data_IF_395381218335
#
_entry.id   IF_395381218335
#
_cell.length_a   1.000
_cell.length_b   1.000
_cell.length_c   1.000
_cell.angle_alpha   90.00
_cell.angle_beta   90.00
_cell.angle_gamma   90.00
#
_symmetry.space_group_name_H-M   'P 1'
#
loop_
_entity.id
_entity.type
_entity.pdbx_description
1 polymer ?
#
# COMPACT_ATOMS: atom_id res chain seq x y z
N UNK A 1 2.46 -20.23 -36.97
CA UNK A 1 1.28 -18.88 -36.05
C UNK A 1 1.83 -18.65 -35.41
N UNK A 2 2.45 -17.94 -35.07
CA UNK A 2 2.82 -17.86 -33.71
C UNK A 2 1.97 -17.41 -32.34
N UNK A 3 1.42 -17.58 -31.57
CA UNK A 3 0.93 -16.98 -30.54
C UNK A 3 1.46 -15.98 -30.30
N UNK A 4 0.57 -14.32 -30.04
CA UNK A 4 0.82 -13.58 -29.54
C UNK A 4 0.53 -13.77 -28.08
N UNK A 5 1.79 -14.44 -27.64
CA UNK A 5 1.94 -13.92 -26.28
C UNK A 5 1.42 -12.55 -25.66
N UNK A 6 0.31 -12.70 -25.08
CA UNK A 6 -0.27 -11.13 -24.85
C UNK A 6 0.27 -10.61 -23.53
N UNK A 7 1.23 -9.59 -23.87
CA UNK A 7 1.85 -9.09 -22.69
C UNK A 7 1.06 -8.58 -21.83
N UNK A 8 1.49 -9.42 -20.01
CA UNK A 8 0.11 -8.88 -19.45
C UNK A 8 1.13 -7.56 -18.41
N UNK A 9 0.55 -6.53 -18.61
CA UNK A 9 0.45 -5.43 -17.76
C UNK A 9 0.72 -5.79 -16.36
N UNK A 10 2.31 -5.48 -15.95
CA UNK A 10 1.98 -5.36 -14.65
C UNK A 10 0.92 -4.29 -13.97
N UNK A 11 -0.10 -5.18 -12.81
CA UNK A 11 -0.77 -4.61 -12.55
C UNK A 11 -0.42 -4.25 -11.11
N UNK A 12 0.45 -4.13 -10.28
CA UNK A 12 0.62 -3.97 -9.48
C UNK A 12 1.54 -2.48 -9.01
N UNK A 13 1.02 -1.60 -8.28
CA UNK A 13 1.19 -0.59 -7.83
C UNK A 13 1.87 -0.30 -6.56
N UNK A 14 3.19 0.29 -6.62
CA UNK A 14 4.77 0.32 -5.27
C UNK A 14 4.82 1.59 -5.11
N UNK A 15 4.65 2.22 -4.29
CA UNK A 15 5.37 3.20 -3.66
C UNK A 15 6.15 3.22 -2.70
N UNK A 16 7.56 3.99 -2.37
CA UNK A 16 8.52 3.49 -0.96
C UNK A 16 8.17 5.11 -0.95
N UNK A 17 7.90 5.06 0.92
CA UNK A 17 8.39 6.86 1.45
C UNK A 17 8.97 6.68 2.24
N UNK A 18 10.55 7.25 2.02
CA UNK A 18 11.31 7.19 2.91
C UNK A 18 11.27 8.51 4.19
N UNK A 19 11.67 7.79 5.04
CA UNK A 19 11.98 9.07 6.46
C UNK A 19 12.89 10.23 6.11
N UNK A 20 13.01 11.31 6.22
CA UNK A 20 14.07 12.20 6.03
C UNK A 20 14.87 12.52 7.21
N UNK A 21 14.16 12.59 7.99
CA UNK A 21 15.12 13.04 9.82
C UNK A 21 14.76 11.84 10.64
N UNK A 22 14.16 11.91 11.32
CA UNK A 22 13.54 10.50 12.34
C UNK A 22 13.30 9.53 11.54
N UNK A 23 13.77 8.32 12.59
CA UNK A 23 13.33 7.34 11.90
C UNK A 23 12.44 6.55 12.75
N UNK A 24 11.05 6.27 12.94
CA UNK A 24 9.77 5.78 13.86
C UNK A 24 10.30 3.96 14.13
N UNK A 25 10.06 4.14 15.23
CA UNK A 25 10.05 2.52 16.26
C UNK A 25 8.85 1.59 15.76
N UNK A 26 8.87 0.83 15.90
CA UNK A 26 7.43 -0.27 15.51
C UNK A 26 6.45 0.24 16.27
N UNK A 27 6.87 0.43 17.66
CA UNK A 27 5.48 0.79 18.74
C UNK A 27 4.84 2.43 17.87
N UNK A 28 5.70 3.61 17.29
CA UNK A 28 5.25 4.15 16.57
C UNK A 28 4.59 4.48 15.31
N UNK A 29 5.02 3.44 13.96
CA UNK A 29 4.21 3.01 13.15
C UNK A 29 3.02 2.23 13.45
N UNK A 30 2.97 1.63 14.28
CA UNK A 30 1.52 0.77 14.79
C UNK A 30 0.39 1.72 14.96
N UNK A 31 1.00 3.08 15.92
CA UNK A 31 -0.10 3.84 16.16
C UNK A 31 -1.36 4.62 14.72
N UNK A 32 -0.87 3.82 13.47
CA UNK A 32 -1.52 3.86 12.07
C UNK A 32 -2.78 3.00 12.40
N UNK A 33 -2.73 2.19 13.29
CA UNK A 33 -4.01 1.72 13.70
C UNK A 33 -5.27 2.00 14.46
N UNK A 34 -4.80 3.42 15.06
CA UNK A 34 -5.37 4.58 15.52
C UNK A 34 -5.15 3.93 16.79
N UNK A 35 -4.69 3.22 17.41
CA UNK A 35 -3.71 3.69 18.94
C UNK A 35 -3.07 2.57 19.07
N UNK A 36 -2.25 2.68 20.47
CA UNK A 36 -0.74 2.41 20.34
C UNK A 36 -0.55 0.70 20.91
N UNK A 37 0.78 -0.14 20.60
CA UNK A 37 1.12 -1.33 20.95
C UNK A 37 0.77 -1.82 22.45
N UNK A 38 0.30 -2.52 22.93
CA UNK A 38 0.37 -3.24 24.61
C UNK A 38 1.96 -3.48 24.95
N UNK A 39 2.58 -3.90 23.60
CA UNK A 39 3.96 -4.70 24.00
C UNK A 39 5.20 -3.56 23.78
N UNK A 40 4.37 -2.58 23.14
CA UNK A 40 5.39 -2.09 22.03
C UNK A 40 5.27 -0.28 22.03
N UNK A 41 6.42 0.13 23.19
CA UNK A 41 5.22 2.07 23.60
C UNK A 41 6.29 2.85 22.30
N UNK A 42 5.38 3.77 22.31
CA UNK A 42 5.17 4.79 20.74
C UNK A 42 6.92 6.03 21.71
N UNK A 43 7.38 6.24 21.16
CA UNK A 43 8.53 7.25 21.21
C UNK A 43 8.09 8.40 21.44
N UNK A 44 6.76 8.66 21.43
CA UNK A 44 5.54 10.22 21.30
C UNK A 44 6.28 10.72 19.90
N UNK A 45 7.16 10.77 19.40
CA UNK A 45 8.24 11.60 18.19
C UNK A 45 7.29 11.26 17.17
N UNK A 46 6.69 10.44 16.85
CA UNK A 46 5.85 9.94 15.88
C UNK A 46 4.19 9.26 15.99
N UNK A 47 3.65 10.20 15.77
CA UNK A 47 1.92 9.54 16.05
C UNK A 47 1.70 9.57 15.15
N UNK A 48 0.95 8.42 14.19
CA UNK A 48 0.09 8.15 13.34
C UNK A 48 -1.32 8.23 13.46
N UNK A 49 -1.59 7.99 14.57
CA UNK A 49 -3.52 8.23 15.08
C UNK A 49 -4.08 9.21 14.02
N UNK A 50 -3.85 10.28 13.52
CA UNK A 50 -4.84 11.00 12.92
C UNK A 50 -4.70 10.41 11.40
N UNK A 51 -4.17 9.14 11.32
CA UNK A 51 -4.32 8.47 9.73
C UNK A 51 -5.28 7.03 9.95
N UNK A 52 -5.98 7.24 11.17
CA UNK A 52 -6.73 6.16 11.90
C UNK A 52 -7.93 5.91 10.54
N UNK A 53 -8.52 6.96 9.80
CA UNK A 53 -9.48 7.19 8.75
C UNK A 53 -8.67 6.26 7.28
N UNK A 54 -7.44 6.25 7.11
CA UNK A 54 -7.19 5.10 6.24
C UNK A 54 -7.29 3.63 6.72
N UNK A 55 -7.79 3.36 7.61
CA UNK A 55 -8.50 2.01 7.79
C UNK A 55 -7.44 0.81 8.04
N UNK A 56 -5.74 1.45 8.17
CA UNK A 56 -4.72 0.34 8.21
C UNK A 56 -5.56 -0.92 9.41
N UNK A 57 -5.44 -2.22 9.55
CA UNK A 57 -5.07 -2.79 10.26
C UNK A 57 -3.98 -3.64 10.45
N UNK A 58 -3.23 -4.36 11.68
CA UNK A 58 -1.81 -4.61 11.71
C UNK A 58 -2.16 -6.39 10.95
N UNK A 59 -1.82 -6.71 10.09
CA UNK A 59 -1.94 -7.93 9.29
C UNK A 59 -0.34 -9.20 9.66
N UNK A 60 -0.61 -9.63 10.75
CA UNK A 60 0.84 -10.55 10.81
C UNK A 60 1.87 -9.53 11.85
N UNK A 61 2.75 -9.38 10.93
CA UNK A 61 4.12 -8.75 11.06
C UNK A 61 3.95 -6.84 10.81
N UNK A 62 3.12 -7.14 9.21
CA UNK A 62 2.64 -6.22 8.65
C UNK A 62 1.75 -5.30 8.97
N UNK A 63 1.06 -4.44 7.80
CA UNK A 63 0.18 -3.77 7.90
C UNK A 63 -0.74 -3.54 7.24
N UNK A 64 -2.09 -3.49 6.84
CA UNK A 64 -2.93 -3.99 5.88
C UNK A 64 -4.18 -2.89 5.89
N UNK A 65 -4.86 -2.65 5.11
CA UNK A 65 -6.42 -2.14 4.29
C UNK A 65 -6.73 -3.79 4.01
N UNK A 66 -7.33 -3.91 4.79
CA UNK A 66 -8.65 -5.60 4.34
C UNK A 66 -9.58 -5.68 3.77
N UNK A 67 -9.81 -6.04 2.78
CA UNK A 67 -11.27 -6.06 1.80
C UNK A 67 -12.30 -6.52 3.08
N UNK A 68 -13.30 -5.72 3.15
CA UNK A 68 -14.81 -5.65 3.89
C UNK A 68 -15.57 -6.67 2.80
N UNK A 69 -15.14 -7.70 1.31
CA UNK A 69 -15.95 -7.87 0.83
C UNK A 69 -15.53 -9.07 0.32
N UNK A 70 -16.53 -9.82 -0.99
CA UNK A 70 -15.35 -11.29 -0.94
C UNK A 70 -15.18 -11.27 -2.30
N UNK A 71 -14.78 -10.19 -2.95
CA UNK A 71 -14.42 -10.38 -3.96
C UNK A 71 -12.92 -9.38 -3.68
N UNK A 72 -12.56 -9.93 -4.81
CA UNK A 72 -10.42 -8.99 -4.82
C UNK A 72 -10.05 -9.90 -3.03
N UNK A 73 -8.51 -9.47 -3.47
CA UNK A 73 -7.34 -10.02 -2.52
C UNK A 73 -8.38 -9.61 -0.79
N UNK A 74 -7.94 -10.04 0.23
CA UNK A 74 -7.72 -10.26 1.72
C UNK A 74 -7.52 -8.76 1.95
N UNK A 75 -6.41 -8.69 1.63
CA UNK A 75 -5.72 -7.34 1.63
C UNK A 75 -5.24 -6.53 0.42
N UNK A 76 -6.09 -5.58 0.50
CA UNK A 76 -6.12 -4.77 -0.50
C UNK A 76 -5.33 -3.62 -0.70
N UNK A 77 -5.00 -3.23 0.52
CA UNK A 77 -3.71 -2.48 0.30
C UNK A 77 -2.67 -2.98 1.56
N UNK A 78 -1.41 -3.13 0.86
CA UNK A 78 -0.41 -3.33 1.64
C UNK A 78 0.48 -2.25 2.55
N UNK A 79 0.87 -2.08 3.61
CA UNK A 79 2.19 -1.17 4.04
C UNK A 79 3.23 -2.15 4.82
N UNK A 80 4.65 -1.95 4.48
CA UNK A 80 5.86 -2.44 4.81
C UNK A 80 5.93 -1.32 5.39
N UNK A 81 6.88 -1.54 6.56
CA UNK A 81 8.08 -0.77 7.36
C UNK A 81 9.12 -1.35 6.39
N UNK A 82 10.14 -0.22 6.07
CA UNK A 82 11.71 -0.69 5.25
C UNK A 82 12.78 -0.36 6.13
N UNK A 83 14.22 -1.19 6.48
CA UNK A 83 15.32 -0.93 6.53
C UNK A 83 16.23 -1.06 4.89
N UNK A 84 16.95 0.28 4.80
CA UNK A 84 17.73 0.51 3.71
C UNK A 84 16.95 -0.04 2.70
N UNK A 85 15.35 0.53 2.21
CA UNK A 85 14.64 0.15 1.43
C UNK A 85 14.07 -1.07 1.30
N UNK A 86 14.42 -2.26 1.99
CA UNK A 86 14.17 -3.88 2.06
C UNK A 86 13.05 -4.31 2.69
N UNK A 87 12.22 -4.78 3.09
CA UNK A 87 10.84 -5.11 3.89
C UNK A 87 11.71 -5.66 4.56
N UNK A 88 11.20 -5.11 6.26
CA UNK A 88 12.13 -5.41 7.14
C UNK A 88 10.74 -6.17 7.97
N UNK A 89 10.91 -7.79 7.86
CA UNK A 89 9.92 -8.49 8.91
C UNK A 89 9.90 -8.26 10.34
N UNK A 90 10.02 -9.09 11.00
CA UNK A 90 9.84 -9.06 12.72
C UNK A 90 10.89 -8.06 13.75
N UNK A 91 11.16 -7.12 12.73
CA UNK A 91 12.13 -6.05 13.13
C UNK A 91 11.50 -4.64 13.96
N UNK A 92 12.02 -4.14 14.91
CA UNK A 92 11.59 -3.48 15.84
C UNK A 92 11.59 -1.63 15.72
N UNK A 93 12.59 -2.00 14.27
CA UNK A 93 12.95 -0.41 13.61
C UNK A 93 14.61 -0.01 14.26
N UNK A 94 15.22 1.21 13.85
CA UNK A 94 14.31 2.27 13.53
C UNK A 94 13.93 1.70 12.11
N UNK A 95 13.20 2.61 11.15
CA UNK A 95 12.65 2.05 10.03
C UNK A 95 13.04 3.60 8.99
N UNK A 96 13.57 3.40 7.91
CA UNK A 96 14.09 4.30 7.08
C UNK A 96 12.52 4.91 5.67
N UNK A 97 12.15 3.64 5.69
CA UNK A 97 10.35 3.99 5.35
C UNK A 97 9.38 3.02 5.32
N UNK A 98 8.43 3.27 4.13
CA UNK A 98 7.48 2.42 4.24
C UNK A 98 7.01 2.38 3.36
N UNK A 99 6.99 0.86 2.44
CA UNK A 99 6.19 0.52 0.78
C UNK A 99 4.65 0.15 1.11
N UNK A 100 4.44 1.01 0.44
CA UNK A 100 2.73 0.80 0.18
C UNK A 100 2.77 -0.08 -1.45
N UNK A 101 1.62 -1.19 -1.03
CA UNK A 101 1.42 -1.99 -2.51
C UNK A 101 0.32 -2.03 -2.39
N UNK A 102 0.09 -2.06 -4.07
CA UNK A 102 -1.19 -2.82 -3.93
C UNK A 102 -1.50 -3.65 -5.80
N UNK A 103 -2.46 -4.46 -5.81
CA UNK A 103 -2.27 -5.04 -7.22
C UNK A 103 -3.90 -4.54 -7.25
N UNK A 104 -3.75 -3.59 -8.72
CA UNK A 104 -4.75 -2.83 -9.35
C UNK A 104 -6.16 -4.35 -10.04
N UNK A 105 -5.27 -5.09 -10.39
CA UNK A 105 -6.25 -6.00 -11.12
C UNK A 105 -6.93 -7.08 -10.38
N UNK A 106 -6.53 -7.70 -8.90
CA UNK A 106 -6.72 -8.29 -7.96
C UNK A 106 -8.13 -7.66 -7.17
N UNK A 107 -8.62 -6.49 -7.39
CA UNK A 107 -8.83 -5.80 -6.38
C UNK A 107 -10.32 -5.06 -7.43
N UNK A 108 -10.96 -4.59 -6.63
CA UNK A 108 -12.41 -3.92 -7.36
C UNK A 108 -11.71 -2.31 -7.12
N UNK A 109 -12.34 -1.75 -8.20
CA UNK A 109 -12.06 -0.41 -9.08
C UNK A 109 -11.78 0.41 -8.11
N UNK A 110 -12.90 0.88 -6.95
CA UNK A 110 -12.58 1.77 -6.24
C UNK A 110 -11.77 2.11 -4.97
N UNK A 111 -10.71 0.66 -5.03
CA UNK A 111 -9.35 0.64 -3.99
C UNK A 111 -8.32 1.49 -4.74
N UNK A 112 -8.88 1.72 -6.30
CA UNK A 112 -7.43 3.02 -6.68
C UNK A 112 -7.55 3.94 -6.17
N UNK A 113 -8.59 4.34 -5.77
CA UNK A 113 -9.09 5.61 -5.12
C UNK A 113 -8.57 6.22 -3.76
N UNK A 114 -8.53 4.64 -2.67
CA UNK A 114 -8.24 4.92 -1.58
C UNK A 114 -6.76 4.63 -1.48
N UNK A 115 -5.96 3.79 -2.39
CA UNK A 115 -4.77 3.93 -2.47
C UNK A 115 -3.94 5.25 -3.04
N UNK A 116 -4.84 6.64 -3.57
CA UNK A 116 -4.61 7.54 -3.96
C UNK A 116 -4.44 8.45 -2.34
N UNK A 117 -5.84 8.36 -1.95
CA UNK A 117 -5.66 9.04 -0.52
C UNK A 117 -4.54 8.66 0.46
N UNK A 118 -4.19 7.14 0.86
CA UNK A 118 -3.03 6.90 1.37
C UNK A 118 -1.90 7.71 1.11
N UNK A 119 -1.62 7.79 -0.36
CA UNK A 119 -0.75 8.12 -1.14
C UNK A 119 -0.01 10.17 -0.44
N UNK A 120 -1.75 10.49 -0.85
CA UNK A 120 -1.54 11.98 -0.65
C UNK A 120 -1.72 11.92 0.83
N UNK A 121 -2.37 11.26 2.09
CA UNK A 121 -2.04 11.38 3.50
C UNK A 121 -0.86 11.36 3.79
N UNK A 122 -0.37 10.61 3.29
CA UNK A 122 1.51 10.01 3.99
C UNK A 122 2.05 11.38 3.02
N UNK A 123 2.11 11.37 1.77
CA UNK A 123 2.58 12.67 1.07
C UNK A 123 2.36 14.03 2.03
N UNK A 124 1.43 14.38 2.44
CA UNK A 124 1.18 15.86 2.96
C UNK A 124 1.18 15.83 4.92
N UNK A 125 1.04 14.62 5.32
CA UNK A 125 1.02 14.53 6.63
C UNK A 125 2.36 14.01 7.50
N UNK A 126 2.85 13.29 6.60
CA UNK A 126 4.32 12.46 7.19
C UNK A 126 5.57 13.35 6.89
N UNK A 127 6.54 13.46 6.86
CA UNK A 127 7.62 13.71 6.98
C UNK A 127 8.62 12.90 5.62
N UNK A 128 8.37 12.32 5.32
CA UNK A 128 8.27 11.29 4.29
C UNK A 128 8.71 12.02 2.53
N UNK A 129 9.69 11.27 2.21
CA UNK A 129 10.27 11.38 0.17
C UNK A 129 9.43 10.22 -0.49
N UNK A 130 8.39 10.20 -1.18
CA UNK A 130 7.85 9.24 -1.83
C UNK A 130 8.88 8.84 -3.20
N UNK A 131 8.92 7.64 -3.63
CA UNK A 131 9.58 7.39 -4.79
C UNK A 131 9.37 7.83 -6.64
N UNK A 132 8.06 7.94 -6.30
CA UNK A 132 7.48 8.22 -7.10
C UNK A 132 6.40 9.30 -7.24
N UNK A 133 6.36 10.25 -8.25
CA UNK A 133 5.41 11.21 -8.09
C UNK A 133 3.46 10.95 -8.02
N UNK A 134 3.12 11.45 -7.27
CA UNK A 134 1.44 11.49 -7.32
C UNK A 134 1.08 11.03 -8.69
N UNK A 135 1.18 11.99 -9.89
CA UNK A 135 1.03 12.06 -11.02
C UNK A 135 1.30 10.83 -11.83
N UNK A 136 2.63 10.35 -11.24
CA UNK A 136 2.55 9.18 -12.39
C UNK A 136 1.97 7.85 -11.88
N UNK A 137 1.71 7.60 -10.83
CA UNK A 137 1.05 6.49 -9.80
C UNK A 137 -0.78 7.18 -10.61
N UNK A 138 -1.17 7.96 -10.78
CA UNK A 138 -2.44 8.14 -10.64
C UNK A 138 -2.80 7.71 -12.93
N UNK A 139 -1.59 8.54 -13.28
CA UNK A 139 -1.17 7.59 -14.68
C UNK A 139 -1.05 6.58 -15.22
N UNK A 140 -0.69 5.57 -13.96
CA UNK A 140 -0.26 4.16 -14.32
C UNK A 140 -1.76 3.61 -13.98
N UNK A 141 -2.33 3.41 -12.80
CA UNK A 141 -3.89 3.54 -12.69
C UNK A 141 -5.01 3.57 -14.12
N UNK A 142 -4.77 4.81 -14.73
CA UNK A 142 -5.44 4.71 -15.67
C UNK A 142 -5.13 3.78 -16.61
N UNK A 143 -3.76 3.41 -17.08
CA UNK A 143 -3.16 3.03 -18.11
C UNK A 143 -3.87 1.23 -17.86
N UNK A 144 -3.51 0.69 -16.22
CA UNK A 144 -3.78 -0.18 -15.91
C UNK A 144 -5.31 -0.81 -16.37
N UNK A 145 -6.04 0.41 -15.58
CA UNK A 145 -7.67 -0.30 -15.59
C UNK A 145 -7.92 -0.30 -17.42
N UNK A 146 -7.59 0.72 -18.34
CA UNK A 146 -7.41 0.50 -19.95
C UNK A 146 -7.14 -0.80 -20.67
N UNK A 147 -6.42 -0.96 -20.11
CA UNK A 147 -5.39 -2.50 -20.17
C UNK A 147 -6.86 -3.75 -20.44
N UNK A 148 -7.04 -3.50 -18.76
CA UNK A 148 -8.16 -4.60 -18.42
C UNK A 148 -9.74 -4.35 -18.96
N UNK A 149 -9.81 -3.07 -19.76
CA UNK A 149 -10.87 -2.96 -19.42
C UNK A 149 -11.47 -3.58 -21.17
N UNK A 150 -9.80 -3.12 -22.47
CA UNK A 150 -9.90 -3.49 -23.44
C UNK A 150 -10.00 -5.16 -23.90
N UNK A 151 -9.67 -6.23 -22.40
CA UNK A 151 -9.56 -7.39 -22.27
C UNK A 151 -10.94 -7.89 -21.67
N UNK A 152 -11.96 -7.08 -21.42
CA UNK A 152 -13.28 -7.40 -20.87
C UNK A 152 -12.71 -7.88 -19.60
N UNK A 153 -12.00 -7.90 -18.97
CA UNK A 153 -11.79 -8.18 -17.61
C UNK A 153 -12.13 -7.45 -16.09
N UNK A 154 -12.91 -7.82 -15.84
CA UNK A 154 -13.38 -6.81 -14.68
C UNK A 154 -12.10 -7.04 -13.20
N UNK A 155 -11.85 -6.04 -13.31
CA UNK A 155 -10.89 -5.67 -11.52
C UNK A 155 -11.68 -6.50 -10.63
N UNK A 156 -10.98 -7.48 -9.99
CA UNK A 156 -11.46 -7.53 -8.59
C UNK A 156 -12.31 -9.40 -8.95
N UNK A 157 -12.72 -9.19 -10.26
CA UNK A 157 -13.19 -10.61 -10.49
C UNK A 157 -13.16 -11.66 -10.18
N UNK A 158 -13.38 -13.28 -10.30
CA UNK A 158 -13.04 -14.58 -10.28
C UNK A 158 -12.04 -14.75 -11.69
N UNK A 159 -11.67 -14.01 -12.89
CA UNK A 159 -11.42 -13.99 -13.59
C UNK A 159 -10.33 -13.53 -13.28
N UNK A 160 -9.92 -12.33 -12.89
CA UNK A 160 -8.90 -11.10 -12.43
C UNK A 160 -8.06 -12.16 -11.45
N UNK A 161 -8.89 -12.70 -10.09
CA UNK A 161 -7.60 -13.48 -9.03
C UNK A 161 -7.11 -14.66 -9.79
N UNK A 162 -7.45 -15.22 -11.18
CA UNK A 162 -7.13 -16.03 -11.84
C UNK A 162 -5.99 -16.29 -12.43
N UNK A 163 -5.30 -14.54 -12.95
CA UNK A 163 -4.46 -14.31 -13.56
C UNK A 163 -3.45 -13.88 -12.29
#
# INVERSE_FOLDING_TARGET
MSNPESQVINSEIVVDFTFKEEQPMFGDLFTIVGHGHQSFRTSGRFIFHHLEDLYFSQVKEFFGVKSMRKDGDEVMIWMYPLIDGEIAGEHKGPFSGMRIRFNLLRNPENISDHFVRVFKAFESQLKTEPSRSLESVETEIVKIKAFWKDKNIALGSEQALAI
#
